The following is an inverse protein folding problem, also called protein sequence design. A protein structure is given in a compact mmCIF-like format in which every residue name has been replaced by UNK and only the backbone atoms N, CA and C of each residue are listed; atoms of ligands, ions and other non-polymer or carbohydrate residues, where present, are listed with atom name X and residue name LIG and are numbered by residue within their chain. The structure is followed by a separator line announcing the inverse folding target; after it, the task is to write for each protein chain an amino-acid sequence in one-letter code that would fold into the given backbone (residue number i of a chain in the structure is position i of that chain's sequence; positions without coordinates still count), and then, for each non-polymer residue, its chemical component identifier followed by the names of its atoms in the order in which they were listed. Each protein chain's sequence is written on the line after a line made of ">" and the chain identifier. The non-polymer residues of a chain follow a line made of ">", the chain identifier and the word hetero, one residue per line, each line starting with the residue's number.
data_IF_616396852956
#
_entry.id   IF_616396852956
#
_cell.length_a   1.000
_cell.length_b   1.000
_cell.length_c   1.000
_cell.angle_alpha   90.00
_cell.angle_beta   90.00
_cell.angle_gamma   90.00
#
_symmetry.space_group_name_H-M   'P 1'
#
loop_
_entity.id
_entity.type
_entity.pdbx_description
1 polymer ?
#
# COMPACT_ATOMS: atom_id res chain seq x y z
N UNK A 1 7.71 14.17 -20.41
CA UNK A 1 6.66 14.93 -19.64
C UNK A 1 7.10 15.47 -18.62
N UNK A 2 6.30 16.37 -18.33
CA UNK A 2 6.94 17.39 -16.55
C UNK A 2 6.10 17.17 -16.11
N UNK A 3 6.23 16.47 -14.97
CA UNK A 3 4.99 16.26 -13.83
C UNK A 3 5.41 16.10 -12.54
N UNK A 4 4.49 16.99 -11.90
CA UNK A 4 4.61 17.92 -11.06
C UNK A 4 3.83 16.44 -9.65
N UNK A 5 4.74 16.27 -8.80
CA UNK A 5 4.32 15.77 -7.13
C UNK A 5 4.22 15.96 -6.14
N UNK A 6 2.96 16.23 -5.50
CA UNK A 6 2.21 16.81 -4.18
C UNK A 6 2.28 16.18 -3.72
N UNK A 7 2.72 16.06 -2.20
CA UNK A 7 2.26 15.10 -0.64
C UNK A 7 2.91 16.17 0.25
N UNK A 8 2.47 16.10 1.66
CA UNK A 8 2.36 15.96 2.31
C UNK A 8 3.34 15.37 3.55
N UNK A 9 3.75 13.70 3.14
CA UNK A 9 5.28 13.24 3.78
C UNK A 9 5.58 13.03 2.47
N UNK A 10 6.92 12.52 2.53
CA UNK A 10 8.16 12.69 2.18
C UNK A 10 9.08 12.06 3.09
N UNK A 11 10.50 12.05 2.25
CA UNK A 11 12.04 11.84 2.67
C UNK A 11 12.01 12.45 3.89
N UNK A 12 12.66 12.82 5.39
CA UNK A 12 13.31 11.46 5.10
C UNK A 12 12.50 10.55 5.90
N UNK A 13 10.87 10.61 5.93
CA UNK A 13 9.71 10.01 6.68
C UNK A 13 9.84 8.35 5.50
N UNK A 14 9.51 7.73 6.08
CA UNK A 14 9.38 6.53 6.11
C UNK A 14 7.83 5.73 6.32
N UNK A 15 7.26 5.78 5.29
CA UNK A 15 5.96 5.42 5.35
C UNK A 15 5.22 4.64 4.12
N UNK A 16 4.07 3.93 3.91
CA UNK A 16 3.64 4.02 2.03
C UNK A 16 3.28 4.85 1.35
N UNK A 17 3.21 6.36 1.33
CA UNK A 17 3.11 7.28 0.93
C UNK A 17 4.28 7.66 0.13
N UNK A 18 5.03 8.18 1.47
CA UNK A 18 6.36 8.12 1.07
C UNK A 18 7.40 7.42 -0.35
N UNK A 19 6.88 5.93 -0.07
CA UNK A 19 7.71 4.69 -0.69
C UNK A 19 6.82 4.87 -1.83
N UNK A 20 5.88 4.85 -2.22
CA UNK A 20 4.67 5.34 -3.14
C UNK A 20 5.51 6.14 -4.41
N UNK A 21 5.69 7.57 -3.57
CA UNK A 21 5.84 8.92 -4.18
C UNK A 21 7.03 8.85 -5.09
N UNK A 22 8.33 7.96 -3.83
CA UNK A 22 9.53 8.25 -3.91
C UNK A 22 9.73 7.05 -5.69
N UNK A 23 8.79 5.92 -5.40
CA UNK A 23 9.29 4.79 -6.64
C UNK A 23 8.42 5.58 -7.92
N UNK A 24 7.21 5.95 -8.25
CA UNK A 24 6.70 7.13 -8.84
C UNK A 24 7.83 8.02 -9.44
N UNK A 25 8.42 8.98 -8.85
CA UNK A 25 9.75 9.53 -9.00
C UNK A 25 11.20 9.17 -9.72
N UNK A 26 11.02 8.00 -9.14
CA UNK A 26 12.39 7.22 -9.97
C UNK A 26 11.39 6.53 -10.91
N UNK A 27 10.51 6.14 -11.38
CA UNK A 27 10.25 5.42 -12.39
C UNK A 27 10.08 6.36 -13.16
N UNK A 28 9.08 7.57 -13.18
CA UNK A 28 9.12 8.15 -14.31
C UNK A 28 10.66 9.16 -14.71
N UNK A 29 11.38 8.94 -13.81
CA UNK A 29 12.76 9.62 -14.20
C UNK A 29 13.72 8.46 -15.35
N UNK A 30 13.56 7.63 -14.76
CA UNK A 30 14.61 5.90 -15.82
C UNK A 30 13.25 6.00 -17.00
N UNK A 31 12.31 6.55 -17.27
CA UNK A 31 11.68 7.16 -18.36
C UNK A 31 12.15 8.14 -19.28
N UNK A 32 12.94 8.73 -18.49
CA UNK A 32 13.20 9.84 -19.30
C UNK A 32 12.46 11.48 -19.02
N UNK A 33 11.50 11.40 -17.94
CA UNK A 33 9.95 12.02 -18.03
C UNK A 33 11.20 13.36 -16.86
N UNK A 34 10.52 14.56 -16.64
CA UNK A 34 11.19 15.10 -15.28
C UNK A 34 10.07 15.71 -14.62
N UNK A 35 10.71 15.41 -13.00
CA UNK A 35 9.90 15.61 -12.26
C UNK A 35 9.92 16.32 -11.09
N UNK A 36 8.94 17.16 -10.68
CA UNK A 36 9.37 18.33 -9.73
C UNK A 36 8.15 17.71 -8.57
N UNK A 37 9.05 18.02 -7.18
CA UNK A 37 8.12 17.25 -5.87
C UNK A 37 8.03 18.40 -5.26
N UNK A 38 6.83 18.67 -5.20
CA UNK A 38 6.77 19.44 -3.79
C UNK A 38 6.30 19.36 -2.38
N UNK A 39 7.07 19.13 -1.29
CA UNK A 39 7.19 18.01 0.40
C UNK A 39 7.78 18.65 1.05
N UNK A 40 6.97 18.66 2.70
CA UNK A 40 7.13 18.68 3.42
C UNK A 40 8.52 18.86 4.16
N UNK A 41 9.10 20.31 4.84
CA UNK A 41 10.91 19.98 5.37
C UNK A 41 10.24 18.93 6.91
N UNK A 42 11.66 18.39 6.47
CA UNK A 42 12.13 17.65 8.09
C UNK A 42 13.09 18.81 8.52
N UNK A 43 13.46 18.07 9.94
CA UNK A 43 15.01 18.75 10.50
C UNK A 43 16.01 18.17 9.72
N UNK A 44 15.87 16.73 9.60
CA UNK A 44 16.85 16.37 9.05
C UNK A 44 17.33 15.58 7.61
N UNK A 45 16.58 17.12 7.04
CA UNK A 45 16.70 16.68 5.42
C UNK A 45 18.26 16.80 4.89
N UNK A 46 18.59 15.83 4.28
CA UNK A 46 19.42 15.52 2.82
C UNK A 46 18.85 16.00 1.91
N UNK A 47 19.18 16.92 0.44
CA UNK A 47 19.02 16.84 -0.36
C UNK A 47 18.65 15.20 -0.55
N UNK A 48 17.16 14.71 -1.30
CA UNK A 48 16.96 13.38 -1.77
C UNK A 48 17.05 13.02 -3.22
N UNK A 49 18.08 12.33 -4.23
CA UNK A 49 17.20 11.70 -5.19
C UNK A 49 17.50 12.34 -6.49
N UNK A 50 18.35 13.96 -6.20
CA UNK A 50 18.09 14.59 -7.37
C UNK A 50 17.72 15.77 -8.51
N UNK A 51 16.06 15.07 -7.54
CA UNK A 51 15.05 16.02 -8.58
C UNK A 51 14.77 17.31 -7.94
N UNK A 52 14.39 18.45 -8.40
CA UNK A 52 13.99 19.74 -8.41
C UNK A 52 12.88 19.48 -7.33
N UNK A 53 13.00 20.15 -6.38
CA UNK A 53 12.41 20.00 -4.92
C UNK A 53 12.03 21.62 -3.83
N UNK A 54 10.28 21.38 -3.78
CA UNK A 54 10.16 22.78 -3.10
C UNK A 54 10.18 21.70 -1.91
N UNK A 55 10.72 22.55 -0.85
CA UNK A 55 10.52 21.89 1.11
C UNK A 55 9.99 23.08 1.45
N UNK A 56 8.36 22.88 1.97
CA UNK A 56 8.40 23.67 2.84
C UNK A 56 8.05 23.69 4.06
N UNK A 57 7.90 24.74 5.01
CA UNK A 57 7.89 24.50 6.67
C UNK A 57 7.08 23.87 6.93
N UNK A 58 7.07 22.64 8.17
CA UNK A 58 6.09 21.87 8.20
C UNK A 58 6.76 21.83 10.26
N UNK A 59 5.31 21.47 10.61
CA UNK A 59 5.39 21.40 12.33
C UNK A 59 5.24 19.85 12.63
N UNK A 60 5.30 19.73 13.69
CA UNK A 60 4.86 18.10 14.23
C UNK A 60 3.01 18.40 14.67
N UNK A 61 2.78 17.16 14.09
CA UNK A 61 0.73 16.97 14.49
C UNK A 61 1.06 16.98 16.19
N UNK A 62 0.69 17.55 17.36
CA UNK A 62 0.51 17.88 18.65
C UNK A 62 -0.05 16.30 18.86
N UNK A 63 -0.83 15.56 18.70
CA UNK A 63 -1.74 14.56 18.94
C UNK A 63 -0.81 13.29 18.20
N UNK A 64 0.00 12.93 17.14
CA UNK A 64 0.88 12.21 16.64
C UNK A 64 2.21 12.70 15.99
N UNK A 65 3.60 13.00 16.83
CA UNK A 65 4.09 13.55 16.31
C UNK A 65 5.06 13.12 14.93
N UNK A 66 4.63 12.00 14.54
CA UNK A 66 5.46 10.91 13.94
C UNK A 66 4.88 11.90 12.28
N UNK A 67 3.39 12.47 12.67
CA UNK A 67 2.73 13.34 11.48
C UNK A 67 3.45 15.07 11.11
N UNK A 68 3.65 15.15 10.03
CA UNK A 68 4.02 16.24 10.13
C UNK A 68 2.69 17.56 9.36
N UNK A 69 2.44 18.50 9.78
CA UNK A 69 1.15 19.18 9.36
C UNK A 69 2.34 20.49 8.29
N UNK A 70 2.13 20.22 7.05
CA UNK A 70 2.70 21.19 6.11
C UNK A 70 2.34 22.81 6.26
N UNK A 71 3.21 24.14 6.44
CA UNK A 71 2.50 24.99 6.58
C UNK A 71 3.12 25.87 4.71
N UNK A 72 2.23 25.13 4.04
CA UNK A 72 2.66 25.77 2.60
C UNK A 72 2.26 27.29 2.38
N UNK A 73 3.22 28.04 1.47
CA UNK A 73 2.92 29.56 1.64
C UNK A 73 2.53 29.24 -0.59
N UNK A 74 1.13 29.50 -1.01
CA UNK A 74 0.61 29.52 -2.38
C UNK A 74 1.20 29.92 -3.33
N UNK A 75 1.61 30.96 -2.76
CA UNK A 75 2.58 31.77 -3.60
C UNK A 75 4.15 30.79 -4.19
N UNK A 76 4.84 30.50 -3.05
CA UNK A 76 6.05 29.79 -3.15
C UNK A 76 6.30 28.52 -4.35
N UNK A 77 4.85 27.63 -3.48
CA UNK A 77 4.23 26.53 -4.65
C UNK A 77 3.60 26.76 -6.00
N UNK A 78 3.09 27.87 -6.23
CA UNK A 78 2.98 28.96 -7.49
C UNK A 78 4.16 29.10 -7.99
N UNK A 79 5.05 29.44 -7.71
CA UNK A 79 6.73 30.26 -8.40
C UNK A 79 7.60 28.94 -8.74
N UNK A 80 7.37 28.13 -7.98
CA UNK A 80 7.91 26.74 -8.32
C UNK A 80 7.50 26.11 -9.32
N UNK A 81 6.03 25.87 -9.60
CA UNK A 81 5.65 24.80 -10.69
C UNK A 81 5.99 26.30 -12.00
N UNK A 82 5.31 26.97 -11.68
CA UNK A 82 5.39 28.19 -12.97
C UNK A 82 6.78 28.10 -13.52
N UNK A 83 7.87 28.02 -12.69
CA UNK A 83 9.32 27.67 -13.44
C UNK A 83 9.75 26.28 -13.80
N UNK A 84 9.02 25.26 -13.25
CA UNK A 84 8.99 24.08 -13.49
C UNK A 84 8.49 23.52 -14.82
N UNK A 85 6.94 24.53 -15.24
CA UNK A 85 6.23 23.79 -15.53
C UNK A 85 5.45 22.85 -16.17
N UNK A 86 5.31 21.83 -14.97
CA UNK A 86 4.35 20.62 -15.30
C UNK A 86 3.34 20.47 -16.54
N UNK A 87 3.06 19.66 -17.04
CA UNK A 87 2.10 19.36 -17.74
C UNK A 87 1.04 18.57 -17.49
N UNK A 88 1.24 17.80 -16.22
CA UNK A 88 0.26 17.04 -15.26
C UNK A 88 1.13 17.10 -13.17
N UNK A 89 -0.21 17.30 -12.69
CA UNK A 89 0.09 17.23 -11.65
C UNK A 89 -0.57 15.95 -10.46
N UNK A 90 0.29 15.35 -10.11
CA UNK A 90 -0.11 14.28 -9.07
C UNK A 90 -0.07 14.70 -7.93
N UNK A 91 -1.64 14.59 -6.85
CA UNK A 91 -1.40 15.00 -5.84
C UNK A 91 -1.76 13.65 -4.66
N UNK A 92 -0.80 12.99 -4.15
CA UNK A 92 -1.05 12.12 -3.31
C UNK A 92 -1.54 12.43 -1.71
N UNK A 93 -2.12 13.64 -1.51
CA UNK A 93 -2.28 13.88 0.05
C UNK A 93 -3.66 14.74 0.17
N UNK A 94 -4.43 14.48 0.70
CA UNK A 94 -5.65 15.44 0.90
C UNK A 94 -5.16 16.99 1.70
N UNK A 95 -4.20 16.38 2.29
CA UNK A 95 -3.37 17.37 3.54
C UNK A 95 -3.34 19.51 2.68
N UNK A 96 -2.74 20.12 3.60
CA UNK A 96 -2.56 21.72 3.49
C UNK A 96 -1.95 21.91 1.78
N UNK A 97 -1.16 20.49 1.52
CA UNK A 97 -0.30 20.88 0.24
C UNK A 97 -0.75 20.34 -0.79
N UNK A 98 -1.93 19.28 -0.75
CA UNK A 98 -2.61 19.08 -1.59
C UNK A 98 -3.53 19.85 -2.22
N UNK A 99 -4.34 20.83 -0.83
CA UNK A 99 -5.08 21.90 -1.47
C UNK A 99 -4.55 22.31 -2.38
N UNK A 100 -2.90 22.94 -1.77
CA UNK A 100 -2.87 24.04 -2.75
C UNK A 100 -2.23 23.49 -4.24
N UNK A 101 -1.84 21.98 -4.35
CA UNK A 101 -1.47 21.68 -5.77
C UNK A 101 -2.79 21.08 -6.48
N UNK A 102 -3.68 20.97 -5.64
CA UNK A 102 -5.34 21.04 -6.65
C UNK A 102 -5.67 22.64 -7.13
N UNK A 103 -6.08 23.75 -6.40
CA UNK A 103 -5.62 25.21 -6.71
C UNK A 103 -4.87 25.65 -7.91
N UNK A 104 -4.01 24.74 -7.97
CA UNK A 104 -2.41 25.10 -8.50
C UNK A 104 -3.13 24.71 -10.03
N UNK A 105 -3.39 23.22 -9.78
CA UNK A 105 -3.73 22.63 -11.23
C UNK A 105 -5.45 23.06 -12.20
N UNK A 106 -6.43 23.56 -10.99
CA UNK A 106 -7.78 23.85 -11.64
C UNK A 106 -7.67 25.72 -11.93
N UNK A 107 -6.35 26.59 -11.44
CA UNK A 107 -6.31 27.63 -12.33
C UNK A 107 -5.32 27.58 -13.20
N UNK A 108 -4.32 26.50 -13.72
CA UNK A 108 -3.73 26.61 -15.06
C UNK A 108 -4.26 25.48 -15.54
N UNK A 109 -5.17 24.77 -15.62
CA UNK A 109 -6.15 23.77 -16.13
C UNK A 109 -5.14 22.95 -16.89
N UNK A 110 -4.34 22.35 -15.88
CA UNK A 110 -3.50 21.42 -15.89
C UNK A 110 -4.41 19.85 -15.51
N UNK A 111 -4.25 19.07 -16.30
CA UNK A 111 -4.56 17.59 -15.37
C UNK A 111 -4.03 17.16 -14.29
N UNK A 112 -5.13 17.30 -14.10
CA UNK A 112 -5.33 16.46 -12.42
C UNK A 112 -5.13 15.02 -11.86
N UNK A 113 -4.25 14.20 -11.31
CA UNK A 113 -4.59 13.14 -10.86
C UNK A 113 -4.52 13.19 -9.11
N UNK A 114 -4.94 12.11 -8.75
CA UNK A 114 -5.11 11.94 -7.16
C UNK A 114 -5.08 10.83 -6.74
N UNK A 115 -4.28 10.11 -5.69
CA UNK A 115 -4.40 8.68 -4.88
C UNK A 115 -4.77 8.79 -3.61
N UNK A 116 -6.56 7.99 -3.55
CA UNK A 116 -6.37 7.78 -2.04
C UNK A 116 -5.68 7.29 -1.42
N UNK A 117 -4.72 7.40 -0.78
CA UNK A 117 -4.11 6.36 0.38
C UNK A 117 -3.98 6.36 1.74
N UNK A 118 -5.20 6.58 2.33
CA UNK A 118 -5.60 6.57 3.74
C UNK A 118 -6.67 6.85 3.93
N UNK A 119 -7.65 5.56 4.57
CA UNK A 119 -9.02 5.75 4.49
C UNK A 119 -9.40 6.44 6.07
N UNK A 120 -9.57 7.69 5.66
CA UNK A 120 -9.34 8.57 7.02
C UNK A 120 -10.73 8.29 7.68
N UNK A 121 -12.01 7.97 6.97
CA UNK A 121 -13.10 7.68 7.19
C UNK A 121 -13.23 6.70 8.64
N UNK A 122 -12.64 6.16 8.15
CA UNK A 122 -12.20 4.08 9.02
C UNK A 122 -11.37 4.80 9.84
N UNK A 123 -10.63 5.70 9.76
CA UNK A 123 -9.63 6.07 11.12
C UNK A 123 -10.44 6.49 11.84
N UNK A 124 -11.23 7.53 11.60
CA UNK A 124 -12.05 8.65 12.21
C UNK A 124 -13.18 8.07 13.38
N UNK A 125 -13.11 6.43 12.94
CA UNK A 125 -14.39 5.50 13.41
C UNK A 125 -13.40 4.75 14.74
N UNK A 126 -12.62 4.54 14.75
CA UNK A 126 -11.35 3.69 15.35
C UNK A 126 -10.98 4.14 16.83
N UNK A 127 -10.97 6.07 16.09
CA UNK A 127 -10.39 6.91 17.22
C UNK A 127 -11.50 7.99 18.28
N UNK A 128 -12.91 7.27 17.93
CA UNK A 128 -13.80 7.55 18.23
C UNK A 128 -14.54 8.98 18.21
N UNK A 129 -14.31 9.24 16.21
CA UNK A 129 -14.43 10.47 15.93
C UNK A 129 -15.78 10.34 14.67
N UNK A 130 -16.18 8.78 14.89
CA UNK A 130 -17.33 8.48 13.76
C UNK A 130 -17.98 9.36 13.75
N UNK A 131 -19.01 10.46 14.47
CA UNK A 131 -19.71 11.48 14.06
C UNK A 131 -19.19 12.78 12.86
N UNK A 132 -17.92 12.63 12.79
CA UNK A 132 -17.56 13.74 11.60
C UNK A 132 -17.21 12.36 10.52
N UNK A 133 -17.40 11.37 10.12
CA UNK A 133 -17.15 10.71 8.79
C UNK A 133 -18.12 11.60 7.50
N UNK A 134 -19.52 11.91 8.02
CA UNK A 134 -19.94 12.05 6.67
C UNK A 134 -19.33 14.07 6.73
N UNK A 135 -18.72 14.68 7.11
CA UNK A 135 -17.64 15.57 6.87
C UNK A 135 -16.66 15.15 6.20
N UNK A 136 -16.22 14.43 6.54
CA UNK A 136 -14.65 13.74 6.54
C UNK A 136 -15.11 12.76 4.48
N UNK A 137 -16.14 12.84 4.66
CA UNK A 137 -16.73 11.98 2.82
C UNK A 137 -16.91 12.87 2.35
N UNK A 138 -17.68 14.18 2.83
CA UNK A 138 -17.91 16.04 1.69
C UNK A 138 -16.94 16.04 1.52
N UNK A 139 -15.90 16.28 2.18
CA UNK A 139 -14.99 16.88 1.96
C UNK A 139 -13.69 15.82 1.22
N UNK A 140 -13.57 14.69 0.79
CA UNK A 140 -13.04 14.01 -0.06
C UNK A 140 -13.70 14.03 -1.05
N UNK A 141 -14.81 13.87 -0.87
CA UNK A 141 -15.73 14.27 -2.45
C UNK A 141 -15.22 15.10 -3.06
N UNK A 142 -15.65 16.34 -2.46
CA UNK A 142 -15.35 17.67 -2.92
C UNK A 142 -13.56 17.87 -3.49
N UNK A 143 -12.77 17.30 -2.71
CA UNK A 143 -11.53 17.40 -3.04
C UNK A 143 -11.20 16.49 -4.28
N UNK A 144 -11.67 15.07 -4.70
CA UNK A 144 -11.31 14.81 -5.76
C UNK A 144 -12.25 14.86 -7.37
N UNK A 145 -13.36 15.30 -6.85
CA UNK A 145 -13.90 15.69 -7.78
C UNK A 145 -13.70 16.08 -9.29
N UNK A 146 -12.70 17.51 -9.13
CA UNK A 146 -11.99 17.33 -10.06
C UNK A 146 -11.22 17.00 -10.75
N UNK A 147 -10.69 15.67 -10.22
CA UNK A 147 -9.49 15.17 -10.48
C UNK A 147 -9.93 14.23 -12.03
N UNK A 148 -8.54 14.00 -12.75
CA UNK A 148 -9.06 12.81 -14.34
C UNK A 148 -9.27 11.72 -13.55
N UNK A 149 -8.58 11.12 -13.05
CA UNK A 149 -8.21 10.04 -12.26
C UNK A 149 -8.14 10.09 -10.97
N UNK A 150 -9.10 9.23 -9.54
CA UNK A 150 -8.01 8.94 -8.67
C UNK A 150 -7.76 7.79 -8.23
N UNK A 151 -6.73 7.69 -7.82
CA UNK A 151 -6.06 5.83 -8.14
C UNK A 151 -6.51 5.39 -6.45
N UNK A 152 -6.48 4.32 -6.35
CA UNK A 152 -6.91 3.72 -5.09
C UNK A 152 -6.26 2.16 -4.96
N UNK A 153 -5.49 1.84 -4.16
CA UNK A 153 -4.78 0.92 -3.83
C UNK A 153 -5.32 -0.44 -3.75
N UNK A 154 -7.07 -0.60 -4.30
CA UNK A 154 -7.97 -1.98 -4.50
C UNK A 154 -8.95 -1.56 -4.46
N UNK A 155 -9.69 -2.74 -5.19
CA UNK A 155 -11.20 -2.79 -5.73
C UNK A 155 -11.84 -2.52 -4.51
N UNK A 156 -11.93 -3.04 -3.50
CA UNK A 156 -12.59 -2.78 -2.16
C UNK A 156 -12.75 -0.92 -2.04
N UNK A 157 -12.26 -0.32 -2.28
CA UNK A 157 -11.77 1.06 -2.24
C UNK A 157 -12.34 1.47 -2.81
N UNK A 158 -12.17 1.21 -4.11
CA UNK A 158 -12.65 1.76 -5.55
C UNK A 158 -14.08 2.10 -5.78
N UNK A 159 -14.49 0.86 -5.34
CA UNK A 159 -16.10 0.23 -5.11
C UNK A 159 -17.09 1.42 -3.85
N UNK A 160 -16.10 1.78 -2.73
CA UNK A 160 -16.55 2.95 -2.21
C UNK A 160 -16.67 4.19 -2.54
N UNK A 161 -15.29 4.39 -3.30
CA UNK A 161 -15.34 5.73 -3.23
C UNK A 161 -16.38 6.13 -5.18
N UNK A 162 -17.37 5.00 -5.68
CA UNK A 162 -18.03 5.16 -6.08
C UNK A 162 -19.44 5.44 -5.79
N UNK A 163 -19.50 4.53 -4.90
CA UNK A 163 -20.69 4.55 -3.82
C UNK A 163 -20.65 5.68 -3.42
N UNK A 164 -20.05 6.42 -3.40
CA UNK A 164 -19.34 7.98 -2.84
C UNK A 164 -20.05 8.94 -3.43
N UNK A 165 -19.65 8.72 -4.73
CA UNK A 165 -20.11 9.85 -6.14
C UNK A 165 -18.77 10.44 -6.75
N UNK A 166 -17.09 9.27 -6.53
CA UNK A 166 -15.69 9.32 -7.13
C UNK A 166 -15.88 8.74 -7.87
N UNK A 167 -16.58 8.56 -9.13
CA UNK A 167 -16.62 8.05 -10.34
C UNK A 167 -15.88 7.92 -11.08
N UNK A 168 -14.57 8.60 -10.88
CA UNK A 168 -13.13 8.46 -11.82
C UNK A 168 -12.45 7.49 -11.25
N UNK A 169 -12.56 7.11 -10.04
CA UNK A 169 -11.66 5.94 -9.24
C UNK A 169 -11.30 4.87 -10.13
N UNK A 170 -10.10 4.84 -9.75
CA UNK A 170 -9.03 3.67 -10.86
C UNK A 170 -8.27 2.43 -9.75
N UNK A 171 -7.96 1.51 -9.91
CA UNK A 171 -7.38 0.95 -9.01
C UNK A 171 -5.93 0.77 -9.96
N UNK A 172 -4.72 1.27 -8.85
CA UNK A 172 -3.92 1.51 -9.49
C UNK A 172 -2.90 0.67 -8.19
N UNK A 173 -2.34 -1.15 -8.38
CA UNK A 173 -2.32 -1.62 -7.35
C UNK A 173 -0.70 -0.89 -6.90
N UNK A 174 -0.38 -1.31 -5.95
CA UNK A 174 1.07 -1.02 -5.72
C UNK A 174 1.59 -2.24 -6.06
N UNK A 175 1.92 -2.77 -6.74
CA UNK A 175 2.60 -4.08 -7.21
C UNK A 175 3.72 -4.43 -6.75
N UNK A 176 4.16 -5.72 -6.27
CA UNK A 176 5.30 -6.58 -6.03
C UNK A 176 6.73 -6.32 -7.09
N UNK A 177 7.59 -6.20 -6.81
CA UNK A 177 9.18 -6.39 -6.93
C UNK A 177 9.56 -7.79 -7.10
N UNK A 178 8.81 -8.51 -8.07
CA UNK A 178 8.85 -9.80 -8.38
C UNK A 178 10.38 -10.64 -8.90
N UNK A 179 10.50 -9.81 -9.42
CA UNK A 179 12.17 -10.09 -9.30
C UNK A 179 13.01 -9.90 -8.38
N UNK A 180 13.13 -9.10 -7.61
CA UNK A 180 13.21 -8.54 -6.29
C UNK A 180 13.28 -9.37 -5.37
N UNK A 181 11.89 -9.75 -4.59
CA UNK A 181 11.46 -10.32 -4.02
C UNK A 181 11.37 -12.34 -4.82
N UNK A 182 12.13 -12.99 -4.44
CA UNK A 182 12.44 -13.97 -5.41
C UNK A 182 12.96 -15.50 -4.43
N UNK A 183 11.99 -16.86 -4.77
CA UNK A 183 12.50 -17.91 -3.78
C UNK A 183 14.11 -17.99 -4.13
N UNK A 184 14.26 -17.93 -5.24
CA UNK A 184 16.12 -18.36 -5.27
C UNK A 184 16.85 -17.25 -4.22
N UNK A 185 16.56 -16.41 -3.24
CA UNK A 185 17.14 -15.34 -2.35
C UNK A 185 17.13 -16.69 -1.17
N UNK A 186 16.73 -17.74 -1.46
CA UNK A 186 16.47 -19.03 -0.13
C UNK A 186 17.79 -19.53 0.37
N UNK A 187 18.71 -18.89 1.33
CA UNK A 187 19.67 -19.18 2.13
C UNK A 187 19.81 -20.40 2.72
N UNK A 188 20.77 -21.44 3.41
CA UNK A 188 21.17 -22.37 4.20
C UNK A 188 21.12 -21.94 5.15
N UNK A 189 22.11 -20.39 5.35
CA UNK A 189 22.14 -19.71 6.61
C UNK A 189 21.16 -19.32 7.63
N UNK A 190 20.17 -18.66 6.73
CA UNK A 190 18.79 -18.34 7.76
C UNK A 190 17.60 -19.60 7.71
N UNK A 191 18.27 -20.83 7.20
CA UNK A 191 17.85 -21.98 7.65
C UNK A 191 17.86 -22.85 9.08
N UNK A 192 19.71 -22.61 9.04
CA UNK A 192 20.35 -23.09 10.40
C UNK A 192 20.07 -22.09 11.09
N UNK A 193 20.37 -20.68 11.36
CA UNK A 193 20.25 -19.85 11.93
C UNK A 193 18.92 -20.16 12.95
N UNK A 194 17.82 -20.11 12.10
CA UNK A 194 16.06 -19.89 12.55
C UNK A 194 15.59 -21.19 13.09
N UNK A 195 16.19 -22.29 12.34
CA UNK A 195 15.27 -23.45 12.23
C UNK A 195 16.32 -25.03 12.48
N UNK A 196 17.34 -25.07 12.40
CA UNK A 196 18.19 -25.76 12.82
C UNK A 196 19.08 -26.56 11.37
N UNK A 197 17.78 -26.09 10.35
CA UNK A 197 17.85 -26.66 8.92
C UNK A 197 16.81 -27.08 8.67
N UNK A 198 16.34 -27.46 7.77
CA UNK A 198 14.93 -27.93 6.67
C UNK A 198 13.92 -28.70 7.49
N UNK A 199 13.99 -29.46 8.32
CA UNK A 199 13.40 -30.73 9.05
C UNK A 199 12.15 -29.42 9.93
N UNK A 200 12.10 -28.16 10.17
CA UNK A 200 11.61 -27.45 11.01
C UNK A 200 10.95 -26.28 10.17
N UNK A 201 9.30 -26.28 10.37
CA UNK A 201 8.86 -25.10 9.22
C UNK A 201 9.26 -23.80 10.39
N UNK A 202 9.54 -22.60 9.28
CA UNK A 202 9.85 -21.25 9.98
C UNK A 202 8.47 -20.85 9.20
N UNK A 203 7.72 -20.43 10.60
CA UNK A 203 6.17 -19.79 10.90
C UNK A 203 6.67 -18.11 10.68
N UNK A 204 6.57 -17.13 9.96
CA UNK A 204 7.22 -16.03 10.33
C UNK A 204 5.85 -14.74 10.44
N UNK A 205 5.71 -13.57 10.92
CA UNK A 205 5.03 -12.56 11.05
C UNK A 205 6.01 -11.65 10.43
N UNK A 206 5.85 -10.46 9.23
CA UNK A 206 6.45 -9.51 8.81
C UNK A 206 5.34 -7.73 9.20
N UNK A 207 5.99 -6.85 9.38
CA UNK A 207 5.16 -5.86 9.66
C UNK A 207 5.25 -4.46 10.66
N UNK A 208 4.96 -3.31 11.27
CA UNK A 208 4.78 -2.73 12.38
C UNK A 208 3.99 -3.64 13.41
N UNK A 209 4.83 -3.58 14.38
CA UNK A 209 4.25 -3.96 15.61
C UNK A 209 3.24 -3.40 16.59
N UNK A 210 1.91 -3.05 15.88
CA UNK A 210 1.31 -1.66 16.63
C UNK A 210 0.11 -2.51 16.57
N UNK A 211 -0.93 -2.15 17.63
CA UNK A 211 -2.51 -2.52 17.90
C UNK A 211 -3.23 -2.76 16.31
N UNK A 212 -3.24 -2.04 15.26
CA UNK A 212 -4.12 -2.17 14.24
C UNK A 212 -3.81 -2.86 13.16
N UNK A 213 -2.32 -3.91 13.60
CA UNK A 213 -2.07 -5.15 13.19
C UNK A 213 -3.06 -6.46 13.56
N UNK A 214 -3.79 -6.19 14.11
CA UNK A 214 -4.80 -7.29 15.25
C UNK A 214 -3.28 -8.55 15.59
N UNK A 215 -2.44 -8.02 16.40
CA UNK A 215 -1.05 -9.12 16.96
C UNK A 215 -1.59 -9.59 18.45
N UNK A 216 -2.81 -9.28 18.81
CA UNK A 216 -3.47 -9.94 19.68
C UNK A 216 -3.94 -11.59 19.28
N UNK A 217 -4.28 -11.21 18.21
CA UNK A 217 -5.06 -12.93 17.70
C UNK A 217 -3.51 -13.51 17.60
N UNK A 218 -2.72 -13.32 16.87
CA UNK A 218 -1.20 -13.95 16.90
C UNK A 218 -0.60 -14.08 17.49
N UNK A 219 -0.85 -13.47 18.87
CA UNK A 219 -0.40 -13.76 19.94
C UNK A 219 -0.72 -14.86 20.85
N UNK A 220 -2.47 -15.12 20.80
CA UNK A 220 -3.06 -16.50 21.20
C UNK A 220 -3.46 -17.44 20.02
N UNK A 221 -3.17 -17.32 18.93
CA UNK A 221 -2.49 -18.17 18.08
C UNK A 221 -1.51 -18.87 18.24
N UNK A 222 -0.41 -18.08 18.65
CA UNK A 222 0.96 -18.59 18.58
C UNK A 222 1.28 -19.38 19.56
N UNK A 223 0.36 -18.76 20.60
CA UNK A 223 1.18 -19.42 21.71
C UNK A 223 0.31 -21.20 22.09
N UNK A 224 -0.98 -20.83 21.27
CA UNK A 224 -1.81 -22.38 21.05
C UNK A 224 -0.70 -23.29 20.15
N UNK A 225 -0.47 -22.88 19.25
CA UNK A 225 0.35 -23.07 17.90
C UNK A 225 1.89 -24.18 18.39
N UNK A 226 2.40 -23.13 19.16
CA UNK A 226 3.20 -23.54 19.73
C UNK A 226 3.15 -24.81 20.94
N UNK A 227 2.04 -25.01 21.46
CA UNK A 227 1.99 -25.81 22.38
C UNK A 227 1.22 -27.37 21.15
N UNK A 228 0.78 -26.97 20.22
CA UNK A 228 0.70 -28.27 19.27
C UNK A 228 1.59 -29.00 18.79
N UNK A 229 2.67 -27.98 18.21
CA UNK A 229 3.34 -28.45 16.85
C UNK A 229 4.76 -28.42 17.48
N UNK A 230 5.16 -27.80 18.91
CA UNK A 230 6.11 -27.90 19.48
C UNK A 230 7.80 -27.73 19.14
N UNK A 231 8.73 -28.83 18.51
CA UNK A 231 9.24 -28.84 17.65
C UNK A 231 9.27 -28.90 16.57
N UNK A 232 8.36 -28.71 15.40
CA UNK A 232 8.04 -28.78 14.19
C UNK A 232 8.07 -27.99 13.82
N UNK A 233 8.18 -26.17 14.18
CA UNK A 233 7.77 -24.76 13.51
C UNK A 233 8.58 -24.19 14.62
N UNK A 234 9.25 -23.00 14.42
CA UNK A 234 9.73 -21.68 14.82
C UNK A 234 8.93 -20.48 14.30
N UNK A 235 8.98 -20.07 15.53
CA UNK A 235 7.95 -18.61 15.21
C UNK A 235 8.69 -17.23 15.09
N UNK A 236 9.11 -16.61 14.01
CA UNK A 236 9.96 -15.35 13.67
C UNK A 236 9.01 -14.14 13.58
N UNK A 237 9.55 -13.48 13.90
CA UNK A 237 8.73 -11.71 14.07
C UNK A 237 10.01 -10.92 13.35
N UNK A 238 9.69 -10.35 12.33
CA UNK A 238 10.57 -8.39 11.93
C UNK A 238 9.57 -7.82 11.72
N UNK A 239 9.88 -6.78 12.60
CA UNK A 239 9.53 -5.20 12.26
C UNK A 239 9.42 -5.11 14.09
N UNK A 240 9.29 -3.68 14.01
CA UNK A 240 9.69 -2.62 14.69
C UNK A 240 7.96 -2.42 15.25
N UNK A 241 7.70 -1.85 16.63
CA UNK A 241 6.37 -0.63 16.77
C UNK A 241 6.20 -1.58 18.25
N UNK A 242 5.03 -0.42 19.20
CA UNK A 242 5.15 -0.62 20.30
C UNK A 242 4.68 -1.79 21.17
N UNK A 243 4.38 -2.74 20.24
CA UNK A 243 3.58 -3.90 21.02
C UNK A 243 4.56 -5.01 20.26
N UNK A 244 6.10 -4.78 20.42
CA UNK A 244 7.17 -5.88 20.86
C UNK A 244 7.58 -6.00 22.06
N UNK A 245 7.40 -5.19 23.32
CA UNK A 245 7.31 -5.58 24.23
C UNK A 245 6.63 -6.81 24.82
N UNK A 246 5.10 -6.81 24.18
CA UNK A 246 4.29 -7.59 24.54
C UNK A 246 4.09 -8.82 24.24
N UNK A 247 4.66 -9.29 22.68
CA UNK A 247 4.96 -10.05 21.61
C UNK A 247 6.12 -10.84 23.01
N UNK A 248 7.01 -10.10 22.74
CA UNK A 248 8.16 -11.14 23.92
C UNK A 248 8.22 -11.54 25.28
N UNK A 249 7.30 -10.84 26.05
CA UNK A 249 6.27 -10.92 27.51
C UNK A 249 5.43 -12.73 27.59
N UNK A 250 4.21 -12.15 26.29
CA UNK A 250 3.25 -13.29 26.48
C UNK A 250 4.28 -14.45 24.90
N UNK A 251 4.99 -14.31 24.36
CA UNK A 251 5.77 -15.37 23.67
C UNK A 251 7.07 -15.03 23.61
N UNK A 252 8.11 -16.06 25.09
CA UNK A 252 9.40 -16.18 25.12
C UNK A 252 9.95 -17.16 24.21
N UNK A 253 9.11 -17.54 23.24
CA UNK A 253 9.98 -18.53 22.63
C UNK A 253 10.31 -17.93 21.05
N UNK A 254 9.71 -17.12 20.64
CA UNK A 254 9.23 -16.19 19.22
C UNK A 254 10.94 -15.38 19.29
N UNK A 255 11.53 -15.56 17.83
CA UNK A 255 12.69 -14.75 17.40
C UNK A 255 12.26 -13.51 16.93
N UNK A 256 12.49 -12.64 17.70
CA UNK A 256 12.48 -10.52 17.44
C UNK A 256 13.45 -10.88 16.63
N UNK A 257 13.45 -10.39 15.65
CA UNK A 257 14.31 -10.09 14.51
C UNK A 257 14.80 -8.03 14.44
N UNK A 258 13.79 -7.58 15.28
CA UNK A 258 13.71 -6.00 14.24
C UNK A 258 13.37 -5.81 12.91
N UNK A 259 13.70 -4.43 12.85
CA UNK A 259 13.50 -3.91 11.50
C UNK A 259 14.79 -4.59 10.91
N UNK A 260 14.28 -5.09 9.24
CA UNK A 260 15.12 -6.00 8.29
C UNK A 260 15.59 -4.52 7.63
N UNK A 261 16.50 -4.45 6.74
CA UNK A 261 16.56 -3.69 5.49
C UNK A 261 16.05 -5.01 4.40
N UNK A 262 15.76 -4.18 3.04
CA UNK A 262 14.77 -4.80 2.52
C UNK A 262 15.55 -6.12 1.38
N UNK A 263 17.09 -6.14 1.28
CA UNK A 263 17.65 -7.27 0.95
C UNK A 263 17.56 -8.28 2.36
N UNK A 264 17.90 -8.26 3.40
CA UNK A 264 17.85 -9.37 4.21
C UNK A 264 16.45 -9.94 4.36
N UNK A 265 15.21 -9.11 4.46
CA UNK A 265 14.04 -9.36 4.11
C UNK A 265 13.34 -10.32 3.23
N UNK A 266 14.08 -9.79 1.91
CA UNK A 266 14.09 -10.61 0.75
C UNK A 266 14.14 -11.90 0.82
N UNK A 267 15.39 -12.23 1.44
CA UNK A 267 16.46 -13.65 2.13
C UNK A 267 15.54 -14.02 2.90
N UNK A 268 15.11 -13.65 3.87
CA UNK A 268 14.40 -13.93 5.13
C UNK A 268 12.83 -14.91 4.12
N UNK A 269 11.79 -13.96 3.60
CA UNK A 269 11.06 -14.72 2.95
C UNK A 269 10.92 -15.46 2.57
N UNK A 270 12.05 -15.52 1.04
CA UNK A 270 12.48 -16.85 0.75
C UNK A 270 13.05 -18.29 1.51
N UNK A 271 13.69 -17.87 3.06
CA UNK A 271 14.04 -18.87 4.11
C UNK A 271 12.92 -19.25 4.79
N UNK A 272 12.02 -18.54 4.54
CA UNK A 272 10.71 -19.06 5.69
C UNK A 272 9.79 -19.86 5.07
N UNK A 273 8.63 -20.87 5.60
CA UNK A 273 7.66 -21.39 5.26
C UNK A 273 6.33 -21.19 5.06
N UNK A 274 6.28 -20.36 5.95
CA UNK A 274 4.38 -20.01 6.22
C UNK A 274 4.92 -18.44 6.80
N UNK A 275 4.34 -17.82 5.99
CA UNK A 275 3.73 -16.02 6.54
C UNK A 275 2.37 -15.77 6.98
N UNK A 276 2.58 -15.21 7.79
CA UNK A 276 1.01 -14.85 8.54
C UNK A 276 0.25 -13.30 9.28
N UNK A 277 -0.05 -12.82 8.85
CA UNK A 277 -0.80 -11.50 8.75
C UNK A 277 -2.54 -11.62 9.32
N UNK A 278 -1.98 -11.44 10.34
CA UNK A 278 -4.04 -10.55 10.96
C UNK A 278 -4.37 -9.67 10.88
N UNK A 279 -3.65 -8.78 10.07
CA UNK A 279 -4.29 -7.81 9.96
C UNK A 279 -5.48 -7.16 8.89
N UNK A 280 -6.74 -6.79 9.85
CA UNK A 280 -7.98 -6.09 9.10
C UNK A 280 -7.71 -4.77 8.18
N UNK A 281 -6.94 -4.40 8.76
CA UNK A 281 -6.71 -2.58 8.12
C UNK A 281 -5.65 -2.80 6.87
N UNK A 282 -5.74 -3.56 6.26
CA UNK A 282 -4.86 -3.61 5.32
C UNK A 282 -4.97 -2.70 3.93
N UNK A 283 -4.79 -1.68 3.15
CA UNK A 283 -5.32 -1.19 2.26
C UNK A 283 -5.22 -1.91 0.90
N UNK A 284 -3.49 -2.58 0.88
CA UNK A 284 -3.07 -3.55 -0.16
C UNK A 284 -2.31 -4.78 0.41
N UNK A 285 -2.10 -5.41 1.10
CA UNK A 285 -1.20 -6.11 1.81
C UNK A 285 0.19 -6.45 1.29
N UNK A 286 0.81 -5.12 0.65
CA UNK A 286 2.16 -5.52 0.23
C UNK A 286 3.05 -6.14 0.40
N UNK A 287 2.95 -6.70 2.16
CA UNK A 287 3.62 -7.89 3.05
C UNK A 287 3.02 -8.99 2.18
N UNK A 288 2.01 -8.96 2.12
CA UNK A 288 1.35 -10.48 1.33
C UNK A 288 2.01 -10.40 0.18
N UNK A 289 1.97 -9.68 -0.88
CA UNK A 289 2.53 -9.73 -2.19
C UNK A 289 4.10 -9.96 -2.44
N UNK A 290 5.11 -9.38 -1.10
CA UNK A 290 6.41 -9.61 -0.98
C UNK A 290 6.78 -10.97 -0.43
N UNK A 291 5.75 -11.75 0.40
CA UNK A 291 5.98 -12.66 0.72
C UNK A 291 5.46 -13.74 -0.52
N UNK A 292 4.19 -13.56 -1.32
CA UNK A 292 3.80 -14.44 -2.51
C UNK A 292 4.70 -14.20 -3.44
N UNK A 293 5.17 -13.40 -3.93
CA UNK A 293 6.38 -13.21 -4.58
C UNK A 293 7.71 -13.56 -4.44
N UNK A 294 7.94 -14.23 -3.09
CA UNK A 294 8.91 -14.98 -2.47
C UNK A 294 8.52 -16.83 -2.41
N UNK A 295 7.39 -17.05 -3.40
CA UNK A 295 6.98 -18.50 -3.18
C UNK A 295 6.82 -19.18 -1.42
N UNK A 296 6.08 -18.36 -0.79
CA UNK A 296 5.93 -18.13 0.39
C UNK A 296 4.24 -18.26 0.21
N UNK A 297 3.71 -19.18 0.75
CA UNK A 297 2.19 -19.30 1.49
C UNK A 297 2.09 -18.28 2.28
N UNK A 298 0.80 -17.97 2.21
CA UNK A 298 0.44 -16.53 3.28
C UNK A 298 -0.90 -17.26 3.70
N UNK A 299 -0.78 -17.27 5.17
CA UNK A 299 -2.23 -17.04 6.18
C UNK A 299 -2.37 -15.54 6.76
N UNK A 300 -3.68 -15.28 6.11
CA UNK A 300 -4.14 -13.91 6.11
C UNK A 300 -5.19 -13.73 6.47
N UNK A 301 -5.65 -12.23 6.79
CA UNK A 301 -6.85 -11.66 7.48
C UNK A 301 -8.07 -12.07 6.22
N UNK A 302 -9.06 -12.57 6.57
CA UNK A 302 -10.04 -12.44 5.34
C UNK A 302 -10.86 -11.00 5.80
N UNK A 303 -10.06 -9.80 5.32
CA UNK A 303 -10.15 -8.62 5.23
C UNK A 303 -9.41 -7.73 4.63
N UNK A 304 -10.17 -6.71 3.88
CA UNK A 304 -9.24 -5.02 3.68
C UNK A 304 -8.60 -5.95 2.50
N UNK A 305 -7.51 -5.10 1.79
CA UNK A 305 -6.21 -5.31 0.50
C UNK A 305 -5.70 -7.23 1.06
N UNK A 306 -6.05 -7.82 2.34
CA UNK A 306 -5.75 -8.98 2.27
C UNK A 306 -6.20 -10.01 1.25
N UNK A 307 -7.74 -9.91 1.04
CA UNK A 307 -8.53 -10.33 1.05
C UNK A 307 -8.92 -10.48 -0.32
N UNK A 308 -8.17 -9.39 -0.84
CA UNK A 308 -7.95 -8.61 -2.50
C UNK A 308 -6.64 -9.86 -3.54
N UNK A 309 -5.32 -9.86 -2.76
CA UNK A 309 -4.18 -10.13 -2.74
C UNK A 309 -4.19 -12.14 -2.29
N UNK A 310 -4.83 -12.74 -1.80
CA UNK A 310 -5.02 -13.90 -1.17
C UNK A 310 -6.76 -14.85 -1.29
N UNK A 311 -6.19 -15.97 -2.19
CA UNK A 311 -7.50 -16.60 -2.93
C UNK A 311 -7.60 -18.04 -1.93
N UNK A 312 -8.44 -17.64 -0.96
CA UNK A 312 -8.22 -19.05 -0.02
C UNK A 312 -8.48 -20.29 -0.69
N UNK A 313 -7.57 -21.28 0.10
CA UNK A 313 -7.24 -22.44 -0.79
C UNK A 313 -6.01 -23.04 -1.80
N UNK A 314 -5.92 -21.29 -2.61
CA UNK A 314 -5.30 -21.44 -4.03
C UNK A 314 -4.04 -20.93 -3.69
N UNK A 315 -3.59 -19.55 -3.44
CA UNK A 315 -2.70 -19.07 -3.48
C UNK A 315 -2.32 -18.49 -1.98
N UNK A 316 -3.14 -19.58 -0.84
CA UNK A 316 -3.02 -19.08 0.10
C UNK A 316 -4.35 -19.59 1.35
N UNK A 317 -4.45 -18.86 2.60
CA UNK A 317 -5.46 -19.10 3.45
C UNK A 317 -5.52 -17.99 4.21
N UNK A 318 -7.32 -17.42 4.00
CA UNK A 318 -8.18 -16.68 4.44
C UNK A 318 -8.33 -17.23 6.02
N UNK A 319 -8.89 -16.51 7.09
CA UNK A 319 -8.68 -16.60 8.13
C UNK A 319 -9.90 -15.81 8.78
N UNK A 320 -10.79 -15.68 9.47
CA UNK A 320 -11.32 -14.70 9.83
C UNK A 320 -10.93 -13.75 10.78
N UNK A 321 -10.86 -12.78 10.65
CA UNK A 321 -9.52 -11.38 11.70
C UNK A 321 -9.78 -11.93 13.29
N UNK A 322 -10.86 -12.09 13.87
CA UNK A 322 -10.93 -12.34 15.50
C UNK A 322 -11.03 -13.52 15.63
N UNK A 323 -10.30 -14.40 14.91
CA UNK A 323 -10.76 -16.42 15.17
C UNK A 323 -9.34 -16.63 15.06
N UNK A 324 -8.55 -16.57 16.07
CA UNK A 324 -7.05 -17.38 16.99
C UNK A 324 -7.26 -18.73 16.17
N UNK A 325 -8.59 -19.75 16.39
CA UNK A 325 -8.73 -20.99 17.15
C UNK A 325 -8.46 -21.35 14.95
N UNK A 326 -8.92 -20.52 14.16
CA UNK A 326 -8.98 -20.69 12.71
C UNK A 326 -7.07 -20.92 12.18
N UNK A 327 -6.51 -19.38 12.65
CA UNK A 327 -5.27 -19.22 12.60
C UNK A 327 -4.54 -20.76 12.94
N UNK A 328 -4.59 -21.17 14.42
CA UNK A 328 -3.95 -22.40 14.68
C UNK A 328 -4.62 -23.51 13.56
N UNK A 329 -5.31 -23.74 13.43
CA UNK A 329 -5.98 -24.74 12.26
C UNK A 329 -4.86 -24.82 10.71
N UNK A 330 -4.93 -23.25 10.20
CA UNK A 330 -4.12 -22.82 9.41
C UNK A 330 -2.41 -23.06 9.25
N UNK A 331 -2.21 -22.42 10.71
CA UNK A 331 -0.81 -22.95 10.57
C UNK A 331 -0.42 -24.22 10.74
N UNK A 332 -1.71 -25.56 11.40
CA UNK A 332 -1.19 -26.95 12.10
C UNK A 332 -1.11 -27.53 10.38
N UNK A 333 -2.27 -27.06 9.83
CA UNK A 333 -2.39 -27.53 8.07
C UNK A 333 -1.05 -27.33 7.43
N UNK A 334 -0.88 -26.55 7.33
CA UNK A 334 0.49 -26.06 6.49
C UNK A 334 1.91 -26.54 7.19
N UNK A 335 1.97 -26.49 8.38
CA UNK A 335 3.28 -27.32 9.14
C UNK A 335 3.82 -28.61 9.02
N UNK A 336 2.34 -29.15 9.02
CA UNK A 336 2.00 -30.30 8.92
C UNK A 336 2.26 -31.38 7.16
N UNK A 337 2.15 -30.34 5.98
CA UNK A 337 2.29 -30.65 4.89
C UNK A 337 2.97 -29.76 4.22
N UNK A 338 4.09 -30.05 3.54
CA UNK A 338 5.22 -29.61 2.83
C UNK A 338 4.46 -29.26 1.46
N UNK A 339 3.57 -30.25 0.88
CA UNK A 339 2.96 -30.51 -0.76
C UNK A 339 2.69 -29.63 -0.71
N UNK A 340 1.60 -28.88 0.29
CA UNK A 340 0.60 -27.61 0.50
C UNK A 340 1.16 -26.88 0.53
N UNK A 341 2.22 -26.56 1.35
CA UNK A 341 2.93 -25.62 1.14
C UNK A 341 3.83 -24.85 0.19
N UNK A 342 3.86 -25.49 -0.76
CA UNK A 342 4.81 -26.04 -2.00
C UNK A 342 3.62 -25.26 -2.93
N UNK A 343 2.62 -26.20 -2.95
CA UNK A 343 1.21 -25.77 -4.16
C UNK A 343 1.29 -24.21 -3.82
N UNK A 344 0.12 -24.27 -2.67
CA UNK A 344 0.29 -22.57 -2.54
C UNK A 344 0.97 -21.66 -2.76
N UNK A 345 2.34 -21.73 -2.47
CA UNK A 345 3.15 -21.20 -2.02
C UNK A 345 3.94 -20.85 -4.10
N UNK A 346 3.47 -21.59 -4.92
CA UNK A 346 3.76 -21.72 -6.28
C UNK A 346 2.75 -21.06 -6.66
N UNK A 347 1.26 -21.08 -6.75
CA UNK A 347 0.25 -20.30 -7.28
C UNK A 347 0.25 -19.15 -6.41
N UNK A 348 0.55 -18.60 -5.28
CA UNK A 348 1.05 -17.26 -4.85
C UNK A 348 1.44 -16.76 -5.42
N UNK A 349 3.39 -16.89 -6.14
CA UNK A 349 3.90 -16.52 -6.93
C UNK A 349 3.54 -15.94 -8.21
N UNK A 350 2.90 -17.15 -9.01
CA UNK A 350 2.07 -16.71 -10.33
C UNK A 350 0.85 -15.32 -9.84
N UNK A 351 0.46 -15.65 -8.95
CA UNK A 351 -0.78 -14.24 -8.95
C UNK A 351 0.34 -12.60 -8.68
N UNK A 352 1.41 -12.85 -7.57
CA UNK A 352 2.40 -11.93 -7.21
C UNK A 352 2.87 -11.36 -8.48
N UNK A 353 3.53 -12.02 -9.54
CA UNK A 353 4.29 -11.98 -10.78
C UNK A 353 3.18 -11.31 -11.45
N UNK A 354 1.73 -11.62 -11.84
CA UNK A 354 0.85 -11.27 -12.60
C UNK A 354 0.62 -9.36 -11.91
N UNK A 355 0.66 -9.59 -10.91
CA UNK A 355 1.01 -8.26 -10.40
C UNK A 355 1.96 -7.17 -9.84
N UNK A 356 2.85 -7.56 -11.08
CA UNK A 356 4.61 -6.64 -10.88
C UNK A 356 4.34 -5.62 -11.13
N UNK A 357 5.21 -4.75 -10.36
CA UNK A 357 5.64 -3.09 -10.29
C UNK A 357 5.84 -3.00 -11.82
N UNK A 358 6.62 -3.65 -12.37
CA UNK A 358 7.07 -2.78 -13.34
C UNK A 358 5.44 -2.68 -14.67
N UNK A 359 4.89 -3.71 -14.23
CA UNK A 359 3.61 -3.50 -15.39
C UNK A 359 2.60 -3.14 -15.05
N UNK A 360 2.07 -2.69 -13.66
CA UNK A 360 1.39 -1.71 -13.44
C UNK A 360 2.06 -0.44 -13.20
N UNK A 361 3.58 -0.19 -13.48
CA UNK A 361 3.97 1.16 -13.54
C UNK A 361 3.73 1.77 -14.96
N UNK A 362 3.95 0.91 -16.15
CA UNK A 362 3.93 1.00 -17.21
C UNK A 362 2.15 1.45 -17.76
N UNK A 363 1.24 0.84 -17.37
CA UNK A 363 -0.25 1.01 -17.24
C UNK A 363 0.00 2.77 -16.45
N UNK A 364 0.08 3.02 -15.92
CA UNK A 364 0.43 4.51 -15.27
C UNK A 364 0.74 5.27 -15.84
N UNK A 365 1.96 5.05 -16.69
CA UNK A 365 2.72 5.60 -17.67
C UNK A 365 1.92 6.02 -18.71
N UNK A 366 1.09 4.67 -19.59
CA UNK A 366 0.40 5.33 -20.60
C UNK A 366 -0.95 6.37 -20.29
N UNK A 367 -1.49 6.16 -19.05
CA UNK A 367 -2.50 6.85 -18.76
C UNK A 367 -2.16 8.27 -18.44
N UNK A 368 -1.21 8.60 -17.97
CA UNK A 368 -0.64 9.75 -18.10
C UNK A 368 -0.36 10.61 -19.28
N UNK A 369 0.27 9.64 -20.12
CA UNK A 369 1.10 10.24 -21.54
C UNK A 369 -1.02 10.52 -22.37
N UNK A 370 -1.68 9.43 -21.71
CA UNK A 370 -3.31 10.03 -22.58
C UNK A 370 -3.84 11.15 -21.81
N UNK A 371 -3.89 11.44 -20.69
CA UNK A 371 -4.22 12.89 -19.78
C UNK A 371 -3.18 14.00 -20.53
N UNK A 372 -2.00 13.90 -20.56
CA UNK A 372 -1.34 15.35 -20.99
C UNK A 372 -1.67 15.40 -22.76
N UNK A 373 -2.02 14.21 -23.89
CA UNK A 373 -2.67 14.34 -24.91
C UNK A 373 -3.78 15.16 -25.03
N UNK A 374 -4.71 14.64 -24.63
CA UNK A 374 -6.48 15.03 -24.45
C UNK A 374 -6.08 16.60 -23.70
N UNK A 375 -4.81 16.66 -22.86
CA UNK A 375 -4.99 18.56 -22.27
C UNK A 375 -4.94 19.38 -23.76
N UNK A 376 -4.38 18.98 -24.58
CA UNK A 376 -3.96 19.97 -25.82
C UNK A 376 -4.96 20.03 -26.61
N UNK A 377 -6.21 19.62 -26.77
CA UNK A 377 -7.38 19.58 -27.41
C UNK A 377 -8.59 20.36 -26.53
N UNK A 378 -8.93 21.27 -27.67
CA UNK A 378 -10.10 22.19 -26.59
C UNK A 378 -11.15 21.06 -25.82
N UNK A 379 -11.11 22.04 -25.05
CA UNK A 379 -12.83 21.14 -24.70
C UNK A 379 -13.99 20.66 -24.92
N UNK A 380 -13.95 21.91 -26.11
CA UNK A 380 -15.36 21.83 -27.19
C UNK A 380 -15.88 20.87 -27.38
N UNK A 381 -14.78 19.65 -27.90
CA UNK A 381 -15.16 18.36 -28.31
C UNK A 381 -15.16 16.98 -27.70
N UNK A 382 -14.97 17.31 -26.35
CA UNK A 382 -14.90 16.50 -25.06
C UNK A 382 -16.76 15.62 -24.90
N UNK A 383 -17.65 16.70 -25.17
CA UNK A 383 -18.45 17.24 -24.79
C UNK A 383 -19.84 16.60 -25.62
N UNK A 384 -19.28 16.10 -27.07
CA UNK A 384 -19.94 15.51 -28.55
C UNK A 384 -20.50 14.66 -28.48
N UNK A 385 -20.28 13.52 -27.92
CA UNK A 385 -20.47 11.76 -28.09
C UNK A 385 -21.09 11.05 -26.86
N UNK A 386 -22.32 11.63 -26.49
CA UNK A 386 -23.40 11.05 -25.86
C UNK A 386 -24.52 10.52 -27.04
N UNK A 387 -24.69 9.48 -27.71
CA UNK A 387 -25.40 9.18 -28.93
C UNK A 387 -26.90 8.98 -27.58
N UNK A 388 -28.65 9.31 -27.91
CA UNK A 388 -29.72 9.03 -26.81
C UNK A 388 -29.97 7.94 -27.27
N UNK A 389 -30.00 7.01 -25.68
CA UNK A 389 -30.87 5.75 -25.48
C UNK A 389 -31.94 5.86 -25.97
N UNK A 390 -31.97 5.28 -27.24
CA UNK A 390 -33.16 4.87 -28.01
C UNK A 390 -34.14 4.15 -27.10
N UNK A 391 -35.29 4.48 -26.13
CA UNK A 391 -36.54 3.36 -25.45
C UNK A 391 -36.93 2.21 -26.22
N UNK A 392 -36.87 1.19 -25.98
CA UNK A 392 -37.47 0.05 -26.26
C UNK A 392 -38.72 0.15 -26.26
N UNK A 393 -39.17 0.41 -27.60
CA UNK A 393 -40.70 0.22 -28.31
C UNK A 393 -41.52 -0.98 -27.28
N UNK A 394 -42.66 -0.59 -27.26
CA UNK A 394 -43.53 -1.47 -26.41
C UNK A 394 -43.93 -2.53 -27.67
N UNK A 395 -43.91 -3.80 -27.71
CA UNK A 395 -44.44 -4.94 -28.16
C UNK A 395 -45.74 -4.82 -27.88
N UNK A 396 -47.12 -4.37 -28.96
CA UNK A 396 -48.76 -5.02 -28.43
C UNK A 396 -48.66 -5.92 -29.17
N UNK A 397 -48.90 -7.53 -28.66
CA UNK A 397 -49.91 -8.18 -28.84
C UNK A 397 -50.24 -9.18 -27.83
#
# INVERSE_FOLDING_TARGET
>A
MRIGLVSDTYTPQVNGVTTVVRRIAALLAAQGHEVGIVAPRYAEFAPSDGFPELRVPSVAFPLYPAVRLSLPRARAVAAFFDAFRPELLHVHTEGPLGLIGRRYALRRRLPLVTTFHTNFPEYSRHYGAGLLEPAIWGFLQWFHRPARVTYTPGEAIRAELERRGIGHAAVWGRGVDSGFFHPAKRTAGWRRWLAGGDDTAIVLHVGRLAPEKNLEVLIEAWDTARKLHGQRATFVVAGEGPMAERIVRRLPFVRMLGFLPRETLAALYASADVCVLPSHTETCGLVALEAMASGLPVIAADAGGLRESVRHGVTGLLVPPHDPTGYVAAIGELVGSPDRRFALGAAGREAAIARDVARENAELLEEYAALTSRSSRPLAEAFAVVPPVTAPTAVTA
#
